data_IF_188224083185
#
_entry.id   IF_188224083185
#
_cell.length_a   1.000
_cell.length_b   1.000
_cell.length_c   1.000
_cell.angle_alpha   90.00
_cell.angle_beta   90.00
_cell.angle_gamma   90.00
#
_symmetry.space_group_name_H-M   'P 1'
#
loop_
_entity.id
_entity.type
_entity.pdbx_description
1 polymer ?
#
# COMPACT_ATOMS: atom_id res chain seq x y z
N UNK A 1 12.80 29.49 -4.57
CA UNK A 1 12.45 29.39 -6.08
C UNK A 1 11.22 29.37 -6.40
N UNK A 2 10.48 28.54 -5.65
CA UNK A 2 8.94 28.17 -6.49
C UNK A 2 8.08 29.00 -6.16
N UNK A 3 8.13 29.55 -5.35
CA UNK A 3 6.86 30.35 -4.76
C UNK A 3 6.94 31.76 -5.35
N UNK A 4 7.46 32.46 -6.56
CA UNK A 4 7.28 33.39 -7.51
C UNK A 4 6.69 33.02 -8.33
N UNK A 5 6.49 32.09 -8.98
CA UNK A 5 6.14 32.02 -10.29
C UNK A 5 4.97 32.69 -10.50
N UNK A 6 3.76 32.55 -9.90
CA UNK A 6 2.68 33.83 -9.99
C UNK A 6 2.95 34.82 -10.45
N UNK A 7 4.02 35.44 -10.07
CA UNK A 7 4.57 36.79 -10.24
C UNK A 7 5.18 37.02 -11.60
N UNK A 8 6.06 36.18 -11.99
CA UNK A 8 6.72 36.01 -13.67
C UNK A 8 5.39 35.94 -14.29
N UNK A 9 4.44 34.99 -14.31
CA UNK A 9 3.34 34.83 -15.46
C UNK A 9 2.40 35.57 -15.43
N UNK A 10 1.80 36.43 -14.36
CA UNK A 10 1.07 37.18 -14.36
C UNK A 10 1.88 38.58 -15.89
N UNK A 11 3.02 38.98 -15.85
CA UNK A 11 3.24 39.35 -17.55
C UNK A 11 3.67 39.20 -18.83
N UNK A 12 3.36 37.67 -18.77
CA UNK A 12 2.80 37.03 -19.85
C UNK A 12 1.10 37.52 -20.25
N UNK A 13 1.03 38.25 -21.91
CA UNK A 13 -0.20 38.27 -22.11
C UNK A 13 -0.91 36.82 -22.29
N UNK A 14 -1.82 36.27 -21.83
CA UNK A 14 -2.67 35.22 -21.99
C UNK A 14 -2.53 33.80 -21.65
N UNK A 15 -1.21 34.40 -20.24
CA UNK A 15 -0.61 33.04 -18.97
C UNK A 15 -1.71 33.03 -18.44
N UNK A 16 -2.60 34.33 -17.69
CA UNK A 16 -3.80 34.10 -16.96
C UNK A 16 -5.19 33.15 -17.55
N UNK A 17 -5.44 32.98 -18.50
CA UNK A 17 -6.47 32.61 -19.47
C UNK A 17 -5.98 31.37 -19.32
N UNK A 18 -4.29 30.76 -19.99
CA UNK A 18 -4.35 29.19 -20.04
C UNK A 18 -4.11 28.47 -18.59
N UNK A 19 -3.78 29.69 -17.39
CA UNK A 19 -3.83 28.59 -16.27
C UNK A 19 -5.55 28.45 -15.76
N UNK A 20 -5.94 29.12 -16.04
CA UNK A 20 -7.78 29.56 -15.76
C UNK A 20 -8.18 28.13 -16.71
N UNK A 21 -7.54 28.08 -17.40
CA UNK A 21 -8.76 26.80 -18.98
C UNK A 21 -7.82 25.66 -17.99
N UNK A 22 -6.57 25.18 -18.31
CA UNK A 22 -5.87 24.50 -17.66
C UNK A 22 -6.20 23.60 -16.29
N UNK A 23 -6.25 24.68 -15.45
CA UNK A 23 -6.72 24.44 -14.00
C UNK A 23 -8.06 24.07 -13.94
N UNK A 24 -9.30 24.29 -14.94
CA UNK A 24 -10.51 23.95 -15.04
C UNK A 24 -10.52 22.49 -15.88
N UNK A 25 -10.13 22.66 -16.43
CA UNK A 25 -9.47 21.10 -17.39
C UNK A 25 -9.74 20.19 -16.18
N UNK A 26 -8.12 20.16 -15.27
CA UNK A 26 -7.54 19.58 -14.29
C UNK A 26 -8.66 18.98 -13.55
N UNK A 27 -9.25 19.74 -12.66
CA UNK A 27 -10.42 19.74 -11.65
C UNK A 27 -11.84 18.79 -13.15
N UNK A 28 -12.12 19.43 -14.02
CA UNK A 28 -13.10 18.26 -14.85
C UNK A 28 -12.38 17.03 -15.10
N UNK A 29 -11.61 16.57 -15.03
CA UNK A 29 -10.90 15.49 -15.40
C UNK A 29 -10.77 14.31 -14.13
N UNK A 30 -10.25 15.32 -13.15
CA UNK A 30 -10.70 14.76 -11.71
C UNK A 30 -12.10 14.19 -10.98
N UNK A 31 -12.92 15.25 -11.53
CA UNK A 31 -14.54 14.71 -11.42
C UNK A 31 -14.98 13.93 -12.41
N UNK A 32 -14.22 13.82 -13.34
CA UNK A 32 -14.54 12.85 -14.49
C UNK A 32 -14.58 11.54 -13.94
N UNK A 33 -12.81 11.31 -13.42
CA UNK A 33 -12.58 9.94 -13.07
C UNK A 33 -13.13 9.29 -12.04
N UNK A 34 -13.98 10.46 -11.03
CA UNK A 34 -14.51 9.89 -10.05
C UNK A 34 -13.83 10.11 -8.82
N UNK A 35 -14.47 9.10 -7.63
CA UNK A 35 -13.53 9.59 -6.47
C UNK A 35 -12.21 8.44 -6.70
N UNK A 36 -11.19 8.71 -6.00
CA UNK A 36 -9.84 8.10 -6.34
C UNK A 36 -9.79 6.69 -6.00
N UNK A 37 -9.65 5.60 -7.15
CA UNK A 37 -9.63 4.40 -6.70
C UNK A 37 -8.26 4.06 -6.69
N UNK A 38 -7.42 2.76 -5.47
CA UNK A 38 -5.82 2.57 -5.03
C UNK A 38 -6.26 1.11 -5.83
N UNK A 39 -5.44 0.95 -6.75
CA UNK A 39 -4.74 -0.31 -6.87
C UNK A 39 -3.63 -0.83 -5.82
N UNK A 40 -3.73 -1.78 -4.92
CA UNK A 40 -2.92 -2.40 -4.73
C UNK A 40 -2.56 -4.13 -4.70
N UNK A 41 -1.37 -4.29 -4.65
CA UNK A 41 -0.94 -5.55 -5.21
C UNK A 41 0.31 -5.99 -4.10
N UNK A 42 0.03 -7.04 -3.25
CA UNK A 42 0.48 -7.17 -2.09
C UNK A 42 1.45 -8.53 -2.31
N UNK A 43 3.05 -8.57 -2.14
CA UNK A 43 3.85 -10.42 -2.17
C UNK A 43 3.89 -10.01 -0.83
N UNK A 44 4.54 -11.09 -0.62
CA UNK A 44 5.03 -11.52 0.35
C UNK A 44 6.66 -12.01 0.10
N UNK A 45 7.43 -11.80 1.62
CA UNK A 45 9.01 -12.57 1.89
C UNK A 45 8.88 -13.48 2.61
N UNK A 46 8.18 -14.27 2.49
CA UNK A 46 8.31 -15.76 2.83
C UNK A 46 9.54 -16.37 3.43
N UNK A 47 10.74 -15.83 3.43
CA UNK A 47 12.21 -16.21 3.28
C UNK A 47 12.52 -15.37 4.81
N UNK A 48 12.39 -14.01 4.80
CA UNK A 48 12.69 -13.45 5.60
C UNK A 48 12.16 -12.70 6.74
N UNK A 49 10.67 -12.78 6.39
CA UNK A 49 9.94 -12.14 7.65
C UNK A 49 9.63 -12.86 8.33
N UNK A 50 10.21 -12.59 9.78
CA UNK A 50 10.22 -13.43 11.09
C UNK A 50 8.72 -13.56 11.74
N UNK A 51 7.62 -12.58 11.34
CA UNK A 51 6.20 -13.30 11.61
C UNK A 51 5.98 -14.67 10.72
N UNK A 52 6.41 -14.77 9.46
CA UNK A 52 6.57 -16.42 8.53
C UNK A 52 7.10 -16.74 9.13
N UNK A 53 8.24 -16.80 10.03
CA UNK A 53 9.23 -17.75 10.16
C UNK A 53 8.28 -18.68 11.55
N UNK A 54 7.68 -17.93 12.50
CA UNK A 54 6.96 -18.50 13.52
C UNK A 54 5.72 -18.89 12.88
N UNK A 55 4.96 -18.56 12.33
CA UNK A 55 3.84 -19.06 11.57
C UNK A 55 4.57 -20.72 11.46
N UNK A 56 5.21 -20.66 10.90
CA UNK A 56 6.05 -21.67 9.96
C UNK A 56 6.29 -23.27 11.21
N UNK A 57 7.11 -22.61 12.52
CA UNK A 57 7.98 -22.75 13.47
C UNK A 57 6.58 -23.55 14.08
N UNK A 58 5.44 -23.21 14.38
CA UNK A 58 4.38 -22.90 14.77
C UNK A 58 3.35 -24.53 14.45
N UNK A 59 4.02 -24.13 13.17
CA UNK A 59 2.96 -25.56 11.86
C UNK A 59 3.69 -26.88 12.07
N UNK A 60 5.22 -26.53 12.27
CA UNK A 60 6.04 -27.72 12.74
C UNK A 60 6.01 -28.60 13.84
N UNK A 61 5.39 -27.43 14.85
CA UNK A 61 5.27 -28.05 16.63
C UNK A 61 6.01 -27.48 17.30
N UNK A 62 7.22 -26.34 17.25
CA UNK A 62 8.06 -26.09 17.58
C UNK A 62 8.00 -24.31 17.82
N UNK A 63 6.73 -24.52 18.89
CA UNK A 63 6.29 -22.40 18.65
C UNK A 63 7.59 -21.54 19.78
N UNK A 64 8.36 -22.46 20.47
CA UNK A 64 9.11 -21.86 21.27
C UNK A 64 10.79 -21.65 20.88
N UNK A 65 11.21 -21.80 19.55
CA UNK A 65 12.38 -21.57 18.90
C UNK A 65 12.79 -20.15 18.33
N UNK A 66 13.87 -19.52 18.72
CA UNK A 66 13.87 -18.26 18.30
C UNK A 66 13.55 -18.00 16.55
N UNK A 67 12.64 -17.32 16.46
CA UNK A 67 12.47 -17.43 14.28
C UNK A 67 13.59 -16.69 13.57
N UNK A 68 14.82 -16.21 14.68
CA UNK A 68 15.52 -15.81 13.87
C UNK A 68 17.23 -16.41 13.71
N UNK A 69 17.34 -17.70 14.44
CA UNK A 69 18.27 -18.81 14.07
C UNK A 69 17.86 -19.50 13.11
N UNK A 70 16.77 -19.41 12.33
CA UNK A 70 16.30 -20.08 11.30
C UNK A 70 17.37 -19.43 9.82
N UNK A 71 17.91 -20.83 9.40
CA UNK A 71 18.53 -21.17 8.30
C UNK A 71 17.82 -20.75 7.27
N UNK A 72 17.96 -20.28 5.74
CA UNK A 72 17.37 -19.82 4.52
C UNK A 72 17.43 -21.34 4.02
N UNK A 73 18.09 -22.21 3.97
CA UNK A 73 17.63 -23.56 3.48
C UNK A 73 16.73 -24.11 4.05
N UNK A 74 16.81 -24.32 5.26
CA UNK A 74 15.71 -24.54 6.27
C UNK A 74 14.14 -23.69 6.52
N UNK A 75 14.12 -22.90 6.19
CA UNK A 75 12.80 -21.88 6.13
C UNK A 75 12.56 -22.50 4.84
N UNK A 76 13.36 -22.45 3.55
CA UNK A 76 12.48 -22.76 2.46
C UNK A 76 11.75 -24.15 2.39
N UNK A 77 12.73 -25.14 2.86
CA UNK A 77 12.58 -26.33 2.98
C UNK A 77 11.00 -26.49 4.16
N UNK A 78 10.47 -25.62 4.77
CA UNK A 78 9.66 -25.53 5.70
C UNK A 78 8.09 -24.86 4.74
N UNK A 79 8.25 -23.53 3.90
CA UNK A 79 7.81 -23.05 3.59
C UNK A 79 6.83 -24.18 1.66
N UNK A 80 8.09 -24.76 1.44
CA UNK A 80 7.50 -26.21 0.24
C UNK A 80 6.76 -27.29 1.56
N UNK A 81 7.10 -27.44 2.61
CA UNK A 81 6.26 -28.23 3.39
C UNK A 81 5.07 -28.56 3.67
N UNK A 82 4.27 -26.81 4.29
CA UNK A 82 3.51 -26.00 4.72
C UNK A 82 2.95 -25.07 4.15
N UNK A 83 1.65 -25.18 3.15
CA UNK A 83 1.79 -24.16 2.46
C UNK A 83 0.25 -22.93 3.12
N UNK A 84 1.41 -22.88 4.30
CA UNK A 84 0.87 -21.33 5.44
C UNK A 84 1.06 -19.99 4.85
N UNK A 85 2.03 -19.64 4.48
CA UNK A 85 1.85 -18.45 3.63
C UNK A 85 0.72 -17.70 3.30
N UNK A 86 0.16 -18.48 2.34
CA UNK A 86 -0.91 -18.04 2.12
C UNK A 86 -2.31 -17.07 2.98
N UNK A 87 -2.35 -18.22 3.64
CA UNK A 87 -3.23 -18.00 4.66
C UNK A 87 -2.71 -16.66 5.58
N UNK A 88 -1.41 -16.83 6.25
CA UNK A 88 -1.08 -16.06 7.01
C UNK A 88 -0.92 -14.45 6.35
N UNK A 89 -0.65 -14.49 4.99
CA UNK A 89 -0.63 -13.33 3.93
C UNK A 89 -2.31 -12.89 3.42
N UNK A 90 -3.12 -13.84 3.71
CA UNK A 90 -4.35 -13.10 3.68
C UNK A 90 -4.75 -12.98 4.99
N UNK A 91 -4.58 -13.27 6.21
CA UNK A 91 -5.10 -12.53 7.46
C UNK A 91 -4.53 -11.38 7.20
N UNK A 92 -3.40 -10.65 7.28
CA UNK A 92 -2.65 -9.81 7.15
C UNK A 92 -3.11 -8.13 6.13
N UNK A 93 -3.61 -9.04 4.88
CA UNK A 93 -4.73 -8.17 3.96
C UNK A 93 -5.59 -7.86 4.71
N UNK A 94 -6.62 -8.72 5.21
CA UNK A 94 -7.90 -8.60 6.06
C UNK A 94 -7.86 -7.58 7.07
N UNK A 95 -6.89 -7.78 7.80
CA UNK A 95 -6.37 -6.88 8.66
C UNK A 95 -6.61 -5.27 8.26
N UNK A 96 -5.58 -5.14 7.59
CA UNK A 96 -5.14 -3.83 6.31
C UNK A 96 -6.31 -3.59 6.34
N UNK A 97 -7.61 -4.04 5.21
CA UNK A 97 -8.63 -3.94 4.79
C UNK A 97 -9.95 -3.21 6.06
N UNK A 98 -9.55 -3.93 6.96
CA UNK A 98 -10.42 -3.86 8.41
C UNK A 98 -9.89 -2.58 8.92
N UNK A 99 -9.00 -2.35 8.52
CA UNK A 99 -7.92 -0.89 9.02
C UNK A 99 -8.16 0.14 8.38
N UNK A 100 -8.50 -0.10 6.79
CA UNK A 100 -8.71 0.49 6.28
C UNK A 100 -10.63 1.73 6.23
N UNK A 101 -11.18 0.40 6.47
CA UNK A 101 -12.74 0.59 6.35
C UNK A 101 -12.92 1.25 7.76
N UNK A 102 -12.27 0.93 9.11
CA UNK A 102 -12.67 1.62 10.20
C UNK A 102 -12.03 2.85 10.45
N UNK A 103 -11.09 3.41 9.68
CA UNK A 103 -10.58 4.89 9.87
C UNK A 103 -10.65 5.54 8.92
N UNK A 104 -11.83 6.67 8.95
CA UNK A 104 -12.32 7.75 7.73
C UNK A 104 -10.93 8.58 7.84
N UNK A 105 -10.05 8.14 8.87
CA UNK A 105 -8.93 9.45 8.37
C UNK A 105 -7.66 9.09 7.37
N UNK A 106 -7.43 8.03 6.89
CA UNK A 106 -6.51 7.24 5.99
C UNK A 106 -6.36 7.93 4.51
N UNK A 107 -7.61 8.40 4.19
CA UNK A 107 -8.03 8.71 2.99
C UNK A 107 -8.42 9.95 2.61
N UNK A 108 -8.65 10.60 3.92
CA UNK A 108 -9.41 12.03 4.21
C UNK A 108 -11.14 11.74 3.54
N UNK A 109 -11.26 10.67 3.71
CA UNK A 109 -12.95 9.98 3.89
C UNK A 109 -13.19 8.92 4.05
N UNK A 110 -14.55 8.42 4.10
CA UNK A 110 -14.78 7.21 4.13
C UNK A 110 -14.74 5.99 2.74
N UNK A 111 -13.92 5.34 3.18
CA UNK A 111 -13.90 4.05 1.95
C UNK A 111 -15.09 3.42 1.34
N UNK A 112 -15.46 3.68 0.33
CA UNK A 112 -16.79 2.99 -0.13
C UNK A 112 -16.19 1.48 -1.14
N UNK A 113 -16.47 0.25 -0.68
CA UNK A 113 -16.25 -0.83 -1.91
C UNK A 113 -17.08 -0.82 -2.97
#
# INVERSE_FOLDING_TARGET
MVDNIHLYLKNLRGSAAYWKTAYNELIRQIRWLGPPHYFLTFSCNDLNWLDMHKALLTAEGQPNEDPNKLDIYATQRLVEMYPVVSRHLIIGVNALVTFVLNKDKVFGGKVED
#
